data_IF_867032346521
#
_entry.id   IF_867032346521
#
_cell.length_a   1.000
_cell.length_b   1.000
_cell.length_c   1.000
_cell.angle_alpha   90.00
_cell.angle_beta   90.00
_cell.angle_gamma   90.00
#
_symmetry.space_group_name_H-M   'P 1'
#
loop_
_entity.id
_entity.type
_entity.pdbx_description
1 polymer ?
#
# COMPACT_ATOMS: atom_id res chain seq x y z
N UNK A 1 -49.26 1.76 -40.26
CA UNK A 1 -47.14 0.55 -40.00
C UNK A 1 -47.11 -0.82 -39.44
N UNK A 2 -46.37 -1.62 -39.67
CA UNK A 2 -46.17 -2.83 -39.73
C UNK A 2 -46.26 -3.23 -38.10
N UNK A 3 -46.92 -3.86 -37.45
CA UNK A 3 -46.56 -4.30 -35.91
C UNK A 3 -45.00 -5.19 -36.32
N UNK A 4 -44.38 -5.87 -37.35
CA UNK A 4 -43.91 -6.68 -37.34
C UNK A 4 -42.36 -5.82 -37.67
N UNK A 5 -42.31 -4.39 -38.34
CA UNK A 5 -41.51 -3.89 -38.78
C UNK A 5 -41.11 -2.93 -37.34
N UNK A 6 -41.91 -2.73 -36.33
CA UNK A 6 -41.79 -2.00 -35.47
C UNK A 6 -41.36 -3.24 -34.11
N UNK A 7 -41.22 -4.27 -34.12
CA UNK A 7 -40.49 -5.30 -33.73
C UNK A 7 -39.21 -5.44 -33.47
N UNK A 8 -38.75 -5.39 -35.16
CA UNK A 8 -37.08 -5.83 -35.75
C UNK A 8 -36.89 -4.13 -35.01
N UNK A 9 -37.35 -3.21 -35.28
CA UNK A 9 -36.73 -2.02 -34.71
C UNK A 9 -36.58 -1.91 -33.44
N UNK A 10 -37.57 -2.21 -32.44
CA UNK A 10 -37.09 -2.16 -31.19
C UNK A 10 -35.54 -3.87 -30.48
N UNK A 11 -35.89 -4.77 -31.56
CA UNK A 11 -34.64 -5.53 -31.35
C UNK A 11 -33.55 -4.98 -31.83
N UNK A 12 -33.41 -4.49 -32.55
CA UNK A 12 -32.23 -3.46 -33.13
C UNK A 12 -32.03 -2.47 -32.37
N UNK A 13 -32.57 -1.80 -31.54
CA UNK A 13 -32.33 -0.49 -30.69
C UNK A 13 -31.58 -1.27 -29.29
N UNK A 14 -32.00 -2.53 -28.99
CA UNK A 14 -31.60 -3.04 -27.70
C UNK A 14 -30.39 -3.54 -28.09
N UNK A 15 -30.37 -4.43 -29.81
CA UNK A 15 -28.67 -4.66 -29.80
C UNK A 15 -27.82 -4.05 -29.88
N UNK A 16 -28.23 -2.65 -30.05
CA UNK A 16 -27.04 -1.52 -30.43
C UNK A 16 -26.61 -0.89 -29.19
N UNK A 17 -27.70 -1.05 -28.05
CA UNK A 17 -27.46 -0.38 -26.98
C UNK A 17 -26.97 -1.40 -26.18
N UNK A 18 -26.62 -2.93 -26.24
CA UNK A 18 -25.88 -3.52 -25.31
C UNK A 18 -23.89 -3.40 -25.91
N UNK A 19 -23.81 -2.75 -27.39
CA UNK A 19 -22.77 -2.97 -27.55
C UNK A 19 -21.99 -1.74 -27.34
N UNK A 20 -22.79 -0.55 -26.69
CA UNK A 20 -21.69 0.62 -26.19
C UNK A 20 -21.69 0.35 -25.01
N UNK A 21 -21.87 -0.53 -24.10
CA UNK A 21 -22.00 -1.03 -22.27
C UNK A 21 -20.49 -1.35 -22.21
N UNK A 22 -19.33 -1.90 -23.10
CA UNK A 22 -18.16 -2.06 -22.59
C UNK A 22 -17.15 -0.96 -23.02
N UNK A 23 -17.19 -0.40 -22.03
CA UNK A 23 -16.26 0.31 -21.35
C UNK A 23 -15.20 -0.49 -21.08
N UNK A 24 -14.30 -0.77 -21.63
CA UNK A 24 -13.09 -1.50 -21.54
C UNK A 24 -12.24 -0.27 -20.32
N UNK A 25 -12.13 -0.55 -19.04
CA UNK A 25 -11.15 0.27 -18.14
C UNK A 25 -9.51 0.10 -18.95
N UNK A 26 -9.12 0.81 -19.82
CA UNK A 26 -7.73 1.08 -19.48
C UNK A 26 -6.79 1.43 -18.32
N UNK A 27 -6.25 0.34 -18.20
CA UNK A 27 -5.56 0.44 -17.04
C UNK A 27 -4.40 1.15 -17.72
N UNK A 28 -4.31 2.66 -16.80
CA UNK A 28 -2.91 3.01 -17.28
C UNK A 28 -2.26 2.52 -16.77
N UNK A 29 -0.97 1.77 -17.40
CA UNK A 29 0.19 1.74 -17.12
C UNK A 29 1.46 2.61 -16.72
N UNK A 30 1.30 4.21 -16.92
CA UNK A 30 1.75 5.15 -16.83
C UNK A 30 1.99 5.47 -14.67
N UNK A 31 0.90 4.72 -14.40
CA UNK A 31 0.62 4.40 -13.08
C UNK A 31 1.86 3.79 -11.95
N UNK A 32 2.83 2.87 -12.87
CA UNK A 32 4.01 2.25 -12.04
C UNK A 32 5.17 2.64 -11.84
N UNK A 33 5.07 4.00 -11.57
CA UNK A 33 6.18 4.54 -10.99
C UNK A 33 6.51 4.29 -9.46
N UNK A 34 6.63 2.69 -9.34
CA UNK A 34 6.66 2.23 -7.55
C UNK A 34 7.68 3.31 -6.63
N UNK A 35 6.68 4.23 -6.04
CA UNK A 35 7.10 5.02 -5.37
C UNK A 35 7.91 4.30 -4.13
N UNK A 36 9.20 4.37 -4.30
CA UNK A 36 10.16 3.81 -3.37
C UNK A 36 9.80 4.53 -1.36
N UNK A 37 10.02 3.45 -0.98
CA UNK A 37 10.01 4.16 0.41
C UNK A 37 11.48 4.43 0.44
N UNK A 38 11.24 5.77 1.14
CA UNK A 38 12.71 6.41 1.26
C UNK A 38 13.36 7.00 2.60
N UNK A 39 14.23 6.74 3.09
CA UNK A 39 14.85 6.74 4.42
C UNK A 39 14.76 8.71 4.38
N UNK A 40 14.65 8.77 5.82
CA UNK A 40 14.50 10.03 6.04
C UNK A 40 15.61 10.12 7.56
N UNK A 41 16.15 9.18 7.86
CA UNK A 41 16.89 9.39 9.07
C UNK A 41 16.61 8.19 10.19
N UNK A 42 17.34 7.89 11.00
CA UNK A 42 17.16 7.12 12.34
C UNK A 42 17.52 7.48 13.41
N UNK A 43 16.81 7.06 14.29
CA UNK A 43 16.44 7.92 15.65
C UNK A 43 18.01 7.08 16.39
N UNK A 44 18.06 7.33 17.94
CA UNK A 44 19.18 5.94 18.31
C UNK A 44 18.64 4.93 18.84
N UNK A 45 16.96 5.08 19.35
CA UNK A 45 16.34 4.16 19.47
C UNK A 45 16.09 2.81 18.23
N UNK A 46 16.99 3.28 17.04
CA UNK A 46 16.44 1.89 15.77
C UNK A 46 15.42 2.47 15.51
N UNK A 47 14.59 2.99 15.94
CA UNK A 47 13.34 3.75 15.14
C UNK A 47 13.67 4.94 13.94
N UNK A 48 13.01 4.29 12.37
CA UNK A 48 13.99 4.95 11.61
C UNK A 48 12.43 5.78 11.02
N UNK A 49 12.60 6.99 10.28
CA UNK A 49 11.69 8.23 9.47
C UNK A 49 11.72 7.95 8.62
N UNK A 50 11.11 7.59 8.13
CA UNK A 50 10.53 7.19 6.54
C UNK A 50 10.00 8.05 5.77
N UNK A 51 9.92 8.31 4.38
CA UNK A 51 8.84 8.91 4.03
C UNK A 51 8.34 7.65 2.80
N UNK A 52 6.93 7.58 2.79
CA UNK A 52 6.39 6.34 2.13
C UNK A 52 5.01 6.86 1.43
N UNK A 53 4.39 5.94 0.58
CA UNK A 53 3.84 6.22 -0.41
C UNK A 53 2.51 5.29 -0.09
N UNK A 54 1.29 5.98 -0.09
CA UNK A 54 0.10 4.81 -0.05
C UNK A 54 -1.21 5.34 -0.59
N UNK A 55 -1.91 4.58 -1.60
CA UNK A 55 -2.70 4.55 -2.13
C UNK A 55 -4.13 4.29 -1.66
N UNK A 56 -5.75 4.83 -1.63
CA UNK A 56 -6.49 4.32 -1.44
C UNK A 56 -7.85 4.90 -1.96
N UNK A 57 -9.36 4.90 -1.43
CA UNK A 57 -10.05 5.83 -1.98
C UNK A 57 -10.42 7.07 -1.20
N UNK A 58 -9.78 6.89 -0.53
CA UNK A 58 -9.60 8.36 0.31
C UNK A 58 -8.05 8.87 1.03
N UNK A 59 -8.11 9.45 1.69
CA UNK A 59 -6.89 9.98 2.31
C UNK A 59 -6.71 8.98 3.84
N UNK A 60 -8.11 8.95 4.20
CA UNK A 60 -7.48 7.95 5.65
C UNK A 60 -7.41 6.44 5.10
N UNK A 61 -7.98 5.79 4.20
CA UNK A 61 -7.26 4.64 3.59
C UNK A 61 -6.03 4.51 3.09
N UNK A 62 -5.91 5.41 1.83
CA UNK A 62 -4.16 5.83 1.30
C UNK A 62 -3.33 5.91 2.69
N UNK A 63 -3.07 6.55 3.82
CA UNK A 63 -2.69 6.96 5.05
C UNK A 63 -2.21 5.19 5.60
N UNK A 64 -3.36 4.47 6.15
CA UNK A 64 -3.25 3.83 6.30
C UNK A 64 -2.51 2.24 5.38
N UNK A 65 -2.99 2.74 4.29
CA UNK A 65 -1.79 1.96 3.25
C UNK A 65 -0.82 1.71 3.33
N UNK A 66 -0.39 3.27 3.75
CA UNK A 66 0.96 3.77 4.11
C UNK A 66 1.85 2.88 5.27
N UNK A 67 0.87 3.44 6.75
CA UNK A 67 1.85 2.64 7.18
C UNK A 67 1.97 0.85 7.04
N UNK A 68 0.67 0.57 6.45
CA UNK A 68 1.25 -0.69 6.12
C UNK A 68 2.50 -1.15 5.31
N UNK A 69 2.14 -0.10 4.80
CA UNK A 69 3.49 -0.42 3.66
C UNK A 69 4.77 -0.26 4.11
N UNK A 70 5.06 0.85 5.07
CA UNK A 70 6.23 1.30 5.80
C UNK A 70 6.59 0.07 6.81
N UNK A 71 5.32 -0.46 7.32
CA UNK A 71 6.07 -1.19 8.43
C UNK A 71 6.55 -2.88 7.35
N UNK A 72 5.87 -3.03 6.20
CA UNK A 72 6.39 -4.66 5.45
C UNK A 72 7.63 -4.22 4.65
N UNK A 73 7.89 -2.96 4.50
CA UNK A 73 9.14 -2.17 3.53
C UNK A 73 10.10 -2.75 4.95
N UNK A 74 10.51 -2.43 5.74
CA UNK A 74 11.04 -2.52 6.89
C UNK A 74 11.46 -4.46 7.36
N UNK A 75 10.38 -4.96 7.62
CA UNK A 75 10.27 -6.30 7.71
C UNK A 75 10.76 -7.10 6.73
N UNK A 76 10.10 -6.87 5.43
CA UNK A 76 10.47 -7.82 4.51
C UNK A 76 11.33 -7.58 3.31
N UNK A 77 11.65 -6.23 3.08
CA UNK A 77 12.24 -5.35 1.83
C UNK A 77 13.68 -5.23 2.62
N UNK A 78 13.59 -4.20 3.64
CA UNK A 78 14.83 -3.27 3.85
C UNK A 78 14.27 -1.84 3.06
N UNK A 79 15.26 -1.12 3.26
CA UNK A 79 15.28 0.30 2.83
C UNK A 79 16.54 1.24 2.25
N UNK A 80 16.00 0.48 1.01
CA UNK A 80 17.39 1.39 0.49
C UNK A 80 17.73 2.54 -0.05
N UNK A 81 16.52 3.65 -0.66
CA UNK A 81 15.95 4.51 -0.79
C UNK A 81 16.48 5.51 0.17
N UNK A 82 16.64 6.17 -0.46
CA UNK A 82 17.06 8.40 0.43
C UNK A 82 18.15 8.84 0.82
N UNK A 83 18.61 9.10 2.27
CA UNK A 83 19.93 9.25 2.95
C UNK A 83 20.82 8.40 3.51
N UNK A 84 20.62 7.55 3.09
CA UNK A 84 21.19 6.30 3.35
C UNK A 84 21.68 5.60 4.64
N UNK A 85 21.21 6.55 5.95
CA UNK A 85 21.52 6.12 7.19
C UNK A 85 20.38 4.95 7.62
N UNK A 86 19.19 4.70 6.85
CA UNK A 86 18.45 3.18 7.16
C UNK A 86 19.17 2.07 7.16
N UNK A 87 18.39 1.34 7.90
CA UNK A 87 18.57 -0.42 7.89
C UNK A 87 18.74 -0.38 6.27
N UNK A 88 19.12 -1.14 5.54
CA UNK A 88 18.99 -1.41 4.16
C UNK A 88 18.98 -3.27 4.29
N UNK A 89 19.16 -3.56 5.55
CA UNK A 89 18.46 -5.21 5.28
C UNK A 89 16.84 -5.23 6.00
N UNK A 90 16.29 -5.89 5.53
CA UNK A 90 14.76 -6.39 6.24
C UNK A 90 14.95 -7.17 7.94
N UNK A 91 13.97 -7.09 8.37
CA UNK A 91 14.15 -7.50 9.53
C UNK A 91 14.04 -8.64 9.64
N UNK A 92 13.10 -9.48 8.46
CA UNK A 92 12.77 -11.05 8.58
C UNK A 92 13.95 -10.69 6.86
N UNK A 93 15.00 -11.92 7.31
CA UNK A 93 16.27 -11.87 5.97
C UNK A 93 15.46 -13.52 5.25
N UNK A 94 14.80 -14.05 6.23
CA UNK A 94 14.75 -15.71 6.09
C UNK A 94 13.96 -15.89 4.33
N UNK A 95 14.06 -16.26 3.46
CA UNK A 95 13.84 -16.56 1.88
C UNK A 95 12.15 -17.47 2.75
N UNK A 96 11.09 -16.89 1.67
CA UNK A 96 9.66 -17.06 1.79
C UNK A 96 9.18 -17.11 3.30
N UNK A 97 9.76 -16.11 4.30
CA UNK A 97 9.20 -16.24 5.40
C UNK A 97 7.44 -15.54 6.10
N UNK A 98 7.12 -14.56 4.61
CA UNK A 98 5.72 -14.03 4.09
C UNK A 98 4.92 -15.52 4.38
N UNK A 99 5.24 -16.19 3.53
CA UNK A 99 4.73 -17.21 3.03
C UNK A 99 4.47 -18.70 4.41
N UNK A 100 5.63 -18.93 4.85
CA UNK A 100 5.63 -19.90 6.01
C UNK A 100 5.28 -19.61 7.27
N UNK A 101 4.86 -18.10 7.67
CA UNK A 101 4.41 -17.44 8.52
C UNK A 101 2.76 -16.97 8.21
N UNK A 102 2.24 -17.29 6.65
CA UNK A 102 1.37 -16.86 6.21
C UNK A 102 -0.12 -16.42 7.09
N UNK A 103 -0.57 -17.29 8.04
CA UNK A 103 -1.52 -16.78 9.03
C UNK A 103 -1.70 -15.90 10.00
N UNK A 104 -0.08 -15.86 11.08
CA UNK A 104 0.68 -14.97 11.38
C UNK A 104 0.56 -13.51 10.30
N UNK A 105 1.11 -13.16 9.52
CA UNK A 105 1.33 -12.04 8.90
C UNK A 105 -0.04 -11.47 8.27
N UNK A 106 -0.75 -12.52 8.13
CA UNK A 106 -2.39 -11.92 7.88
C UNK A 106 -3.11 -11.40 9.03
N UNK A 107 -2.94 -12.23 10.04
CA UNK A 107 -3.58 -11.44 11.36
C UNK A 107 -2.80 -9.88 11.65
N UNK A 108 -1.06 -9.71 11.60
CA UNK A 108 -0.30 -8.90 11.95
C UNK A 108 -0.67 -7.46 11.08
N UNK A 109 -0.66 -8.06 9.63
CA UNK A 109 -1.18 -6.93 9.37
C UNK A 109 -2.40 -5.95 8.69
N UNK A 110 -3.23 -7.34 9.40
CA UNK A 110 -4.93 -7.36 8.97
C UNK A 110 -5.48 -5.40 9.62
N UNK A 111 -7.04 -5.00 8.75
CA UNK A 111 -7.50 -3.98 9.66
C UNK A 111 -7.47 -3.99 10.93
N UNK A 112 -6.69 -3.02 11.62
CA UNK A 112 -6.61 -2.99 12.90
C UNK A 112 -5.69 -4.04 13.86
N UNK A 113 -4.62 -4.83 13.04
CA UNK A 113 -3.67 -5.32 13.24
C UNK A 113 -2.68 -4.72 13.93
N UNK A 114 -1.63 -5.43 14.75
CA UNK A 114 -0.36 -5.35 15.66
C UNK A 114 0.38 -4.61 14.59
N UNK A 115 0.71 -4.34 14.16
CA UNK A 115 1.41 -3.63 12.47
C UNK A 115 1.89 -2.41 13.44
N UNK A 116 -0.03 -1.35 13.96
CA UNK A 116 0.19 -0.09 14.09
C UNK A 116 0.52 -0.14 15.13
N UNK A 117 0.83 -0.75 16.03
CA UNK A 117 1.89 -0.50 17.78
C UNK A 117 3.16 0.11 16.71
N UNK A 118 4.12 -0.20 16.02
CA UNK A 118 4.92 -0.38 15.67
C UNK A 118 5.42 0.78 14.90
N UNK A 119 4.43 1.68 14.23
CA UNK A 119 4.09 2.48 13.27
C UNK A 119 3.79 3.80 13.55
N UNK A 120 4.11 5.52 13.95
CA UNK A 120 3.49 6.09 13.98
C UNK A 120 3.58 7.46 12.51
N UNK A 121 2.58 7.75 12.55
CA UNK A 121 2.67 9.28 11.53
C UNK A 121 2.57 10.50 12.25
N UNK A 122 3.72 10.98 11.58
CA UNK A 122 3.83 12.20 12.42
C UNK A 122 2.63 12.89 11.93
N UNK A 123 1.45 13.89 12.71
CA UNK A 123 1.19 14.99 12.24
C UNK A 123 1.75 15.94 11.50
N UNK A 124 1.87 15.79 9.96
CA UNK A 124 2.27 16.60 9.00
C UNK A 124 1.06 17.55 7.93
N UNK A 125 1.12 18.50 8.08
CA UNK A 125 0.41 19.19 7.10
C UNK A 125 0.74 18.21 5.95
N UNK A 126 0.03 17.61 4.80
CA UNK A 126 0.68 16.71 3.90
C UNK A 126 0.57 17.89 2.87
N UNK A 127 1.79 18.55 2.26
CA UNK A 127 1.89 18.63 1.57
C UNK A 127 1.36 18.66 -0.27
N UNK A 128 0.49 19.81 -0.70
CA UNK A 128 -0.45 19.76 -1.64
C UNK A 128 0.72 18.86 -3.01
N UNK A 129 1.90 18.82 -2.58
CA UNK A 129 2.55 18.29 -4.11
C UNK A 129 2.85 16.68 -3.60
N UNK A 130 2.69 16.16 -2.57
CA UNK A 130 2.18 14.58 -1.85
C UNK A 130 1.06 13.95 -2.22
N UNK A 131 0.18 15.09 -3.52
CA UNK A 131 -1.06 13.92 -3.64
C UNK A 131 -1.06 14.03 -5.06
N UNK A 132 -1.61 13.14 -5.41
CA UNK A 132 -1.96 12.39 -7.13
C UNK A 132 -3.52 11.45 -6.71
N UNK A 133 -4.84 12.74 -7.72
CA UNK A 133 -5.25 11.70 -7.65
C UNK A 133 -5.99 10.60 -9.26
N UNK A 134 -5.88 9.55 -9.34
CA UNK A 134 -6.44 8.95 -10.01
C UNK A 134 -7.67 8.75 -10.96
N UNK A 135 -8.27 7.33 -10.92
CA UNK A 135 -9.40 7.29 -11.64
C UNK A 135 -10.30 6.65 -10.48
N UNK A 136 -10.72 7.66 -9.49
CA UNK A 136 -10.98 7.17 -7.97
C UNK A 136 -10.50 6.94 -7.03
N UNK A 137 -9.51 6.73 -7.03
CA UNK A 137 -7.84 6.48 -5.59
C UNK A 137 -7.13 8.01 -5.57
N UNK A 138 -7.04 7.81 -4.97
CA UNK A 138 -5.80 8.82 -4.16
C UNK A 138 -4.68 8.02 -3.72
N UNK A 139 -3.31 8.96 -4.21
CA UNK A 139 -1.94 8.59 -3.74
C UNK A 139 -1.45 9.36 -2.47
N UNK A 140 -1.00 9.33 -1.24
CA UNK A 140 -0.72 10.51 -0.33
C UNK A 140 0.96 10.21 0.07
N UNK A 141 1.64 10.75 -0.30
CA UNK A 141 3.21 10.87 0.41
C UNK A 141 2.85 11.32 1.78
N UNK A 142 3.66 10.68 2.97
CA UNK A 142 3.40 10.62 4.40
C UNK A 142 4.51 10.30 4.91
N UNK A 143 5.12 11.31 6.03
CA UNK A 143 6.03 10.70 6.56
C UNK A 143 5.83 10.00 8.30
N UNK A 144 6.01 8.90 8.36
CA UNK A 144 6.12 7.64 9.13
C UNK A 144 7.46 7.64 10.25
N UNK A 145 7.06 7.35 11.76
CA UNK A 145 8.11 6.61 11.92
C UNK A 145 8.10 4.64 12.41
N UNK A 146 9.05 4.08 11.86
CA UNK A 146 8.76 2.66 12.18
C UNK A 146 10.09 2.40 13.31
N UNK A 147 9.47 2.06 14.40
CA UNK A 147 10.06 1.32 15.33
C UNK A 147 10.73 -0.51 15.32
N UNK A 148 11.68 -0.28 14.53
CA UNK A 148 12.71 -1.59 13.88
C UNK A 148 13.11 -2.26 14.88
N UNK A 149 13.53 -1.62 16.11
CA UNK A 149 13.69 -2.40 17.26
C UNK A 149 12.84 -3.40 17.75
N UNK A 150 11.43 -2.60 17.81
CA UNK A 150 10.22 -3.32 18.50
C UNK A 150 10.22 -4.70 17.84
N UNK A 151 10.53 -4.43 16.30
CA UNK A 151 9.25 -5.42 15.72
C UNK A 151 10.40 -6.45 15.39
N UNK A 152 11.89 -6.24 15.51
CA UNK A 152 12.44 -7.67 15.94
C UNK A 152 12.20 -7.89 17.20
N UNK A 153 12.22 -7.42 17.97
CA UNK A 153 11.84 -8.30 19.38
C UNK A 153 10.61 -8.73 19.43
N UNK A 154 9.62 -8.25 18.72
CA UNK A 154 8.27 -9.00 18.65
C UNK A 154 8.59 -10.25 18.25
N UNK A 155 9.07 -10.48 16.61
CA UNK A 155 9.11 -11.32 15.97
C UNK A 155 10.16 -12.49 16.75
N UNK A 156 11.19 -12.26 17.22
CA UNK A 156 11.58 -12.75 18.09
C UNK A 156 10.77 -13.57 19.37
N UNK A 157 10.19 -13.02 19.83
CA UNK A 157 9.56 -13.69 21.35
C UNK A 157 8.16 -14.16 20.87
N UNK A 158 7.99 -14.19 19.11
CA UNK A 158 6.68 -15.08 18.49
C UNK A 158 7.51 -16.29 17.73
N UNK A 159 8.57 -16.07 18.08
CA UNK A 159 9.27 -17.10 17.53
C UNK A 159 9.16 -17.18 15.95
N UNK A 160 8.99 -16.05 15.05
CA UNK A 160 9.55 -16.03 13.89
C UNK A 160 10.54 -15.73 13.23
N UNK A 161 11.55 -15.17 14.44
CA UNK A 161 12.96 -15.63 13.47
C UNK A 161 13.73 -15.35 14.48
N UNK A 162 14.90 -16.76 14.50
CA UNK A 162 15.92 -17.03 14.73
C UNK A 162 16.51 -15.75 16.22
N UNK A 163 16.56 -15.90 17.30
CA UNK A 163 17.38 -14.85 18.50
C UNK A 163 18.48 -15.14 18.36
#
# INVERSE_FOLDING_TARGET
MNSEIMKHLFIFLITFVCLVACKSREISTAAFHGYNTECLGISMDGTQTLRVWGTGRNRSDAIEQAKKKAVYDVVFVGIQAGSGECNSYPVIDEPNARKKYEDYFDLFFSDGGAYKDYVSAKNQKISALQRYKGDGTETFGIIVTVNRSALRQRFANDNVIIK
#
